data_IF_891371254776
#
_entry.id   IF_891371254776
#
_cell.length_a   1.000
_cell.length_b   1.000
_cell.length_c   1.000
_cell.angle_alpha   90.00
_cell.angle_beta   90.00
_cell.angle_gamma   90.00
#
_symmetry.space_group_name_H-M   'P 1'
#
loop_
_entity.id
_entity.type
_entity.pdbx_description
1 polymer ?
#
# COMPACT_ATOMS: atom_id res chain seq x y z
N UNK A 1 -16.60 -0.84 9.48
CA UNK A 1 -15.57 -0.07 10.96
C UNK A 1 -14.71 -0.42 11.11
N UNK A 2 -13.36 -0.08 11.22
CA UNK A 2 -11.85 -0.74 11.59
C UNK A 2 -12.27 -0.40 13.10
N UNK A 3 -12.60 -1.35 14.29
CA UNK A 3 -13.26 -1.44 15.00
C UNK A 3 -12.03 -1.30 16.50
N UNK A 4 -10.48 -0.76 16.20
CA UNK A 4 -9.75 -0.46 17.27
C UNK A 4 -9.49 0.92 17.23
N UNK A 5 -9.42 1.85 18.18
CA UNK A 5 -8.73 2.90 18.70
C UNK A 5 -7.54 2.76 18.80
N UNK A 6 -6.83 2.51 17.47
CA UNK A 6 -4.80 2.72 17.91
C UNK A 6 -4.85 3.65 16.82
N UNK A 7 -3.79 4.25 16.96
CA UNK A 7 -2.89 5.01 16.89
C UNK A 7 -2.71 4.94 14.86
N UNK A 8 -3.26 5.40 14.31
CA UNK A 8 -2.97 5.19 12.76
C UNK A 8 -1.29 5.27 12.14
N UNK A 9 -0.66 4.85 12.50
CA UNK A 9 1.17 4.79 12.16
C UNK A 9 1.50 4.63 10.95
N UNK A 10 1.90 5.60 10.11
CA UNK A 10 2.40 5.16 8.77
C UNK A 10 3.87 4.59 9.12
N UNK A 11 4.48 3.06 9.00
CA UNK A 11 5.32 2.41 8.92
C UNK A 11 5.86 2.21 7.56
N UNK A 12 5.62 2.88 6.34
CA UNK A 12 5.85 2.30 5.23
C UNK A 12 5.12 1.47 4.79
N UNK A 13 4.07 0.66 5.15
CA UNK A 13 3.06 -0.24 4.61
C UNK A 13 2.42 0.57 2.91
N UNK A 14 2.00 -0.88 2.23
CA UNK A 14 1.32 -0.18 1.47
C UNK A 14 0.38 -1.90 1.26
N UNK A 15 -0.16 -1.56 0.31
CA UNK A 15 -1.41 -2.67 -0.52
C UNK A 15 -1.44 -2.48 -1.84
N UNK A 16 -1.93 -3.57 -2.40
CA UNK A 16 -2.60 -3.84 -3.57
C UNK A 16 -3.55 -3.86 -4.24
N UNK A 17 -4.71 -3.25 -4.62
CA UNK A 17 -6.12 -3.88 -4.92
C UNK A 17 -6.11 -4.86 -5.68
N UNK A 18 -6.26 -6.34 -6.14
CA UNK A 18 -6.30 -7.03 -7.18
C UNK A 18 -7.50 -6.13 -8.21
N UNK A 19 -8.97 -6.16 -7.40
CA UNK A 19 -10.14 -6.34 -8.70
C UNK A 19 -11.23 -6.53 -7.99
N UNK A 20 -12.10 -6.73 -9.04
CA UNK A 20 -12.99 -6.91 -9.92
C UNK A 20 -12.99 -5.26 -10.47
N UNK A 21 -13.03 -4.86 -9.65
CA UNK A 21 -13.23 -2.76 -10.08
C UNK A 21 -12.06 -2.01 -10.59
N UNK A 22 -12.07 -1.05 -11.05
CA UNK A 22 -11.51 0.30 -11.64
C UNK A 22 -10.83 0.56 -9.76
N UNK A 23 -11.30 1.06 -8.89
CA UNK A 23 -11.27 1.28 -7.61
C UNK A 23 -11.97 1.00 -6.69
N UNK A 24 -11.98 0.95 -5.40
CA UNK A 24 -12.75 0.77 -4.35
C UNK A 24 -12.65 1.26 -3.18
N UNK A 25 -13.92 2.00 -2.34
CA UNK A 25 -13.45 2.55 -1.27
C UNK A 25 -13.89 2.45 -0.03
N UNK A 26 -13.31 2.27 1.02
CA UNK A 26 -13.89 1.96 2.58
C UNK A 26 -14.54 3.10 3.54
N UNK A 27 -15.07 1.98 4.27
CA UNK A 27 -16.26 2.87 4.72
C UNK A 27 -15.36 4.30 5.69
N UNK A 28 -14.38 4.58 6.23
CA UNK A 28 -13.60 5.42 6.30
C UNK A 28 -12.59 6.21 5.46
N UNK A 29 -13.35 5.92 4.00
CA UNK A 29 -12.84 7.12 3.13
C UNK A 29 -11.58 6.74 2.55
N UNK A 30 -10.97 5.79 2.50
CA UNK A 30 -9.48 5.27 1.86
C UNK A 30 -9.98 4.91 0.39
N UNK A 31 -9.18 4.98 -0.50
CA UNK A 31 -9.30 5.07 -1.93
C UNK A 31 -8.45 4.06 -2.39
N UNK A 32 -8.61 2.93 -2.94
CA UNK A 32 -7.47 1.56 -3.62
C UNK A 32 -7.72 1.55 -5.23
N UNK A 33 -7.19 2.25 -5.82
CA UNK A 33 -6.77 1.68 -7.08
C UNK A 33 -6.61 0.48 -7.78
N UNK A 34 -6.70 -0.10 -8.58
CA UNK A 34 -6.67 -1.53 -8.98
C UNK A 34 -4.80 -1.78 -9.55
N UNK A 35 -4.27 -2.32 -9.21
CA UNK A 35 -3.09 -2.50 -9.70
C UNK A 35 -1.62 -1.48 -9.40
N UNK A 36 -2.57 -0.64 -8.47
CA UNK A 36 -1.68 0.94 -8.22
C UNK A 36 -1.13 -0.05 -6.28
N UNK A 37 0.37 0.72 -6.24
CA UNK A 37 0.88 0.61 -4.59
C UNK A 37 -0.08 1.25 -3.65
N UNK A 38 -0.81 1.71 -3.05
CA UNK A 38 -1.36 2.12 -2.06
C UNK A 38 -0.55 2.49 -0.78
N UNK A 39 -0.67 3.31 -0.22
CA UNK A 39 -0.07 3.83 0.93
C UNK A 39 -0.96 3.67 1.46
N UNK A 40 -0.84 3.07 2.98
CA UNK A 40 -1.61 2.82 4.15
C UNK A 40 -0.89 2.65 5.57
N UNK A 41 -1.48 3.17 6.43
CA UNK A 41 -1.02 3.06 7.99
C UNK A 41 -0.94 1.24 8.61
N UNK A 42 -0.17 0.89 9.23
CA UNK A 42 -0.21 -0.52 9.79
C UNK A 42 -1.53 -0.94 10.46
N UNK A 43 -2.64 -0.02 10.87
CA UNK A 43 -3.93 -0.82 11.38
C UNK A 43 -4.22 -1.47 10.18
N UNK A 44 -4.86 -0.07 8.93
CA UNK A 44 -5.70 -0.49 7.48
C UNK A 44 -4.29 -1.56 7.02
N UNK A 45 -3.22 -1.77 6.97
CA UNK A 45 -2.14 -3.12 6.21
C UNK A 45 -2.54 -4.16 6.82
N UNK A 46 -2.84 -4.25 8.34
CA UNK A 46 -3.50 -5.92 9.13
C UNK A 46 -4.68 -5.93 8.96
N UNK A 47 -5.73 -5.08 8.80
CA UNK A 47 -7.10 -5.05 8.60
C UNK A 47 -7.21 -5.86 6.69
N UNK A 48 -6.62 -5.55 6.43
CA UNK A 48 -6.95 -5.18 4.13
C UNK A 48 -6.20 -7.28 4.40
N UNK A 49 -5.06 -7.40 5.00
CA UNK A 49 -4.34 -8.69 4.75
C UNK A 49 -4.43 -9.83 5.66
N UNK A 50 -4.98 -9.58 7.07
CA UNK A 50 -5.55 -10.46 7.86
C UNK A 50 -7.25 -11.05 8.08
N UNK A 51 -7.55 -10.20 7.02
CA UNK A 51 -9.15 -10.18 7.51
C UNK A 51 -9.92 -10.88 5.78
N UNK A 52 -11.12 -10.74 6.04
CA UNK A 52 -12.23 -11.31 5.16
C UNK A 52 -11.73 -10.63 3.42
N UNK A 53 -11.02 -9.24 3.73
CA UNK A 53 -10.48 -9.08 2.43
C UNK A 53 -8.96 -9.21 2.45
N UNK A 54 -8.36 -10.32 2.38
CA UNK A 54 -7.36 -10.40 2.18
C UNK A 54 -6.85 -11.13 0.62
N UNK A 55 -8.27 -11.89 0.33
CA UNK A 55 -8.31 -12.52 -0.91
C UNK A 55 -8.58 -11.46 -1.94
N UNK A 56 -8.78 -9.98 -1.51
CA UNK A 56 -8.61 -8.91 -2.60
C UNK A 56 -7.49 -7.99 -2.64
N UNK A 57 -6.57 -7.68 -1.61
CA UNK A 57 -5.79 -7.10 -1.32
C UNK A 57 -4.18 -7.82 -1.40
N UNK A 58 -3.54 -7.62 -1.86
CA UNK A 58 -1.70 -8.10 -1.76
C UNK A 58 -1.19 -6.63 -0.90
N UNK A 59 -0.67 -7.88 0.79
CA UNK A 59 -0.03 -6.73 0.90
C UNK A 59 1.66 -6.72 1.14
N UNK A 60 2.58 -5.35 1.25
CA UNK A 60 3.52 -5.13 0.79
C UNK A 60 3.95 -4.66 2.06
N UNK A 61 4.92 -5.37 3.12
CA UNK A 61 5.63 -4.98 4.14
C UNK A 61 6.21 -3.94 3.99
N UNK A 62 7.06 -3.03 4.75
CA UNK A 62 7.93 -2.33 4.86
C UNK A 62 9.51 -3.27 4.91
N UNK A 63 10.25 -3.12 4.06
CA UNK A 63 11.85 -3.53 3.95
C UNK A 63 12.60 -3.83 5.59
N UNK A 64 12.10 -2.54 6.08
CA UNK A 64 13.14 -2.46 7.42
C UNK A 64 11.36 -1.98 8.48
N UNK A 65 12.13 -2.62 9.47
CA UNK A 65 10.74 -2.05 10.38
C UNK A 65 11.35 -0.44 11.16
N UNK A 66 10.28 0.50 11.26
CA UNK A 66 10.69 1.58 11.97
C UNK A 66 9.37 1.78 12.85
N UNK A 67 9.62 2.84 13.99
CA UNK A 67 8.57 3.02 14.90
C UNK A 67 7.24 3.87 14.16
N UNK A 68 7.85 5.14 12.68
CA UNK A 68 6.88 5.15 11.82
C UNK A 68 6.59 7.15 12.02
N UNK A 69 5.57 6.87 12.10
CA UNK A 69 4.43 8.76 11.78
C UNK A 69 3.56 8.37 12.07
N UNK A 70 2.71 9.40 12.47
CA UNK A 70 1.64 9.50 12.28
C UNK A 70 1.03 9.58 10.82
N UNK A 71 0.03 8.72 10.84
CA UNK A 71 -0.64 8.96 9.35
C UNK A 71 -1.48 10.62 8.73
N UNK A 72 -0.68 10.58 7.78
CA UNK A 72 -1.31 12.13 7.45
C UNK A 72 -1.59 12.34 5.95
N UNK A 73 -1.46 10.72 5.28
CA UNK A 73 -1.28 10.79 4.08
C UNK A 73 -2.73 11.02 3.06
N UNK A 74 -3.35 11.57 2.47
CA UNK A 74 -4.60 11.71 1.49
C UNK A 74 -4.61 10.41 1.20
N UNK A 75 -6.37 9.98 1.07
CA UNK A 75 -7.33 9.29 0.18
C UNK A 75 -6.37 8.64 -1.16
N UNK A 76 -5.88 7.99 -1.56
CA UNK A 76 -5.27 7.49 -3.18
C UNK A 76 -4.42 7.88 -2.67
N UNK A 77 -3.21 8.33 -1.46
CA UNK A 77 -1.92 8.30 -2.33
C UNK A 77 -1.38 6.58 -2.63
N UNK A 78 -0.08 7.11 -3.85
CA UNK A 78 0.50 6.14 -4.18
C UNK A 78 1.62 5.96 -3.07
N UNK A 79 2.04 4.68 -3.05
CA UNK A 79 3.41 4.31 -2.60
C UNK A 79 4.00 3.74 -3.57
N UNK A 80 5.17 5.02 -3.45
CA UNK A 80 6.81 4.55 -4.52
C UNK A 80 7.25 2.99 -3.80
N UNK A 81 7.92 2.28 -4.63
CA UNK A 81 8.52 1.01 -4.70
C UNK A 81 9.52 1.15 -3.51
N UNK A 82 10.13 2.23 -3.95
CA UNK A 82 11.42 2.61 -2.97
C UNK A 82 11.03 3.14 -1.57
N UNK A 83 10.03 2.96 -0.94
CA UNK A 83 9.44 3.53 0.09
C UNK A 83 9.09 2.37 0.95
N UNK A 84 8.46 1.54 -0.02
CA UNK A 84 9.10 0.03 0.94
C UNK A 84 9.64 -0.79 1.05
N UNK A 85 10.22 -1.02 -0.14
CA UNK A 85 11.91 -1.64 0.16
C UNK A 85 13.10 -1.42 0.04
N UNK A 86 13.48 -0.04 0.19
CA UNK A 86 15.01 0.87 0.72
C UNK A 86 15.60 0.75 -0.84
N UNK A 87 15.30 0.83 -1.99
CA UNK A 87 16.15 0.32 -2.71
C UNK A 87 15.49 1.41 -4.26
N UNK A 88 16.56 1.75 -4.98
CA UNK A 88 15.41 2.91 -5.73
C UNK A 88 15.90 1.47 -7.36
N UNK A 89 15.15 1.49 -8.16
CA UNK A 89 14.92 0.56 -9.47
C UNK A 89 15.39 1.81 -10.33
N UNK A 90 16.51 2.18 -10.48
CA UNK A 90 17.08 2.63 -12.02
C UNK A 90 16.51 1.65 -13.29
N UNK A 91 15.40 1.93 -14.09
CA UNK A 91 15.17 1.36 -15.15
C UNK A 91 16.29 1.21 -16.09
N UNK A 92 16.86 -0.38 -16.37
CA UNK A 92 17.88 -0.42 -16.93
C UNK A 92 17.17 -0.50 -18.83
N UNK A 93 17.04 0.45 -19.44
CA UNK A 93 16.49 0.53 -20.66
C UNK A 93 17.52 1.80 -21.32
N UNK A 94 18.82 1.20 -21.60
CA UNK A 94 19.52 1.31 -22.91
C UNK A 94 19.76 0.72 -23.87
N UNK A 95 18.74 0.96 -24.84
CA UNK A 95 18.53 0.14 -26.05
C UNK A 95 19.01 -1.42 -26.34
N UNK A 96 18.33 -2.48 -26.10
CA UNK A 96 19.18 -3.01 -27.52
C UNK A 96 17.59 -3.48 -28.14
N UNK A 97 17.90 -3.51 -29.30
CA UNK A 97 16.89 -3.93 -30.52
C UNK A 97 16.97 -5.20 -30.68
N UNK A 98 16.73 -6.14 -30.15
CA UNK A 98 16.57 -7.53 -30.75
C UNK A 98 16.18 -7.63 -31.80
N UNK A 99 17.35 -8.31 -32.95
CA UNK A 99 16.67 -8.62 -34.27
C UNK A 99 16.38 -9.82 -34.32
#
# INVERSE_FOLDING_TARGET
VKGADVACIDKGHAVIYKGPYAETTDDEGHVFYRGKRMAVCERTYKFLTDGPYADDFIGIAPAQQSEGQLWCAPAGTLRPAADSKGSSHRNAKQGSSCC
#
